data_IF_161450788277
#
_entry.id   IF_161450788277
#
_cell.length_a   1.000
_cell.length_b   1.000
_cell.length_c   1.000
_cell.angle_alpha   90.00
_cell.angle_beta   90.00
_cell.angle_gamma   90.00
#
_symmetry.space_group_name_H-M   'P 1'
#
loop_
_entity.id
_entity.type
_entity.pdbx_description
1 polymer ?
#
# COMPACT_ATOMS: atom_id res chain seq x y z
N UNK A 1 -0.59 -29.15 -1.47
CA UNK A 1 -0.34 -28.69 -2.97
C UNK A 1 1.38 -28.88 -2.87
N UNK A 2 2.23 -29.32 -3.94
CA UNK A 2 3.54 -29.07 -3.86
C UNK A 2 4.63 -28.57 -4.17
N UNK A 3 4.23 -27.93 -4.84
CA UNK A 3 4.87 -26.95 -5.89
C UNK A 3 3.90 -25.88 -6.57
N UNK A 4 4.36 -24.53 -6.50
CA UNK A 4 4.09 -23.44 -7.40
C UNK A 4 5.09 -22.81 -8.28
N UNK A 5 4.84 -22.05 -9.57
CA UNK A 5 5.78 -21.84 -10.64
C UNK A 5 4.90 -20.88 -11.14
N UNK A 6 5.70 -19.69 -11.46
CA UNK A 6 4.57 -18.41 -12.62
C UNK A 6 5.29 -18.88 -13.84
N UNK A 7 4.66 -19.06 -14.62
CA UNK A 7 4.36 -19.08 -16.55
C UNK A 7 4.22 -17.68 -16.92
N UNK A 8 4.83 -17.11 -17.93
CA UNK A 8 4.81 -15.67 -18.67
C UNK A 8 3.77 -15.93 -18.93
N UNK A 9 2.50 -16.27 -18.94
CA UNK A 9 1.44 -16.35 -19.46
C UNK A 9 0.11 -17.00 -18.52
N UNK A 10 0.53 -17.60 -16.79
CA UNK A 10 0.25 -17.80 -16.37
C UNK A 10 0.89 -18.33 -15.00
N UNK A 11 -0.03 -19.36 -14.63
CA UNK A 11 0.96 -20.81 -13.40
C UNK A 11 0.74 -21.73 -13.44
N UNK A 12 1.81 -22.31 -13.12
CA UNK A 12 1.19 -24.33 -12.86
C UNK A 12 1.58 -24.66 -11.54
N UNK A 13 0.65 -25.24 -11.02
CA UNK A 13 0.71 -25.79 -9.47
C UNK A 13 0.72 -27.12 -9.85
N UNK A 14 1.29 -27.87 -9.21
CA UNK A 14 1.41 -29.68 -8.87
C UNK A 14 0.59 -30.42 -7.19
N UNK A 15 0.10 -30.51 -7.54
CA UNK A 15 -1.52 -31.48 -6.65
C UNK A 15 -1.29 -32.79 -6.94
N UNK A 16 -1.32 -33.31 -5.26
CA UNK A 16 -1.05 -34.74 -4.58
C UNK A 16 -2.50 -34.87 -5.22
N UNK A 17 -2.51 -35.91 -6.03
CA UNK A 17 -3.80 -37.06 -6.18
C UNK A 17 -4.02 -38.11 -4.75
N UNK A 18 -5.24 -37.76 -4.25
CA UNK A 18 -5.46 -38.36 -3.08
C UNK A 18 -5.45 -40.36 -3.26
N UNK A 19 -5.27 -40.42 -4.45
CA UNK A 19 -5.27 -41.91 -4.63
C UNK A 19 -3.92 -42.99 -4.48
N UNK A 20 -4.25 -43.72 -3.78
CA UNK A 20 -3.60 -44.20 -2.12
C UNK A 20 -2.28 -45.37 -3.00
N UNK A 21 -2.00 -45.66 -4.29
CA UNK A 21 -1.42 -47.04 -4.66
C UNK A 21 -0.63 -46.23 -5.75
N UNK A 22 0.25 -45.30 -5.99
CA UNK A 22 1.35 -44.93 -6.42
C UNK A 22 2.41 -43.68 -5.99
N UNK A 23 3.44 -43.82 -5.72
CA UNK A 23 3.97 -43.05 -5.42
C UNK A 23 4.65 -41.50 -6.17
N UNK A 24 4.23 -41.42 -7.17
CA UNK A 24 3.60 -40.43 -8.08
C UNK A 24 2.34 -39.92 -8.83
N UNK A 25 1.54 -39.83 -8.17
CA UNK A 25 0.35 -39.49 -8.31
C UNK A 25 0.26 -37.90 -8.59
N UNK A 26 1.38 -37.17 -8.80
CA UNK A 26 1.23 -35.31 -8.60
C UNK A 26 0.36 -35.22 -9.70
N UNK A 27 -0.53 -34.81 -9.77
CA UNK A 27 -1.15 -33.75 -11.11
C UNK A 27 -0.78 -32.20 -11.50
N UNK A 28 -0.97 -32.60 -12.87
CA UNK A 28 -0.79 -30.87 -12.61
C UNK A 28 -1.84 -29.95 -13.23
N UNK A 29 -1.74 -29.12 -12.66
CA UNK A 29 -2.55 -28.06 -13.02
C UNK A 29 -2.23 -26.30 -13.69
N UNK A 30 -2.78 -26.01 -14.18
CA UNK A 30 -2.20 -24.48 -15.18
C UNK A 30 -3.18 -23.64 -15.00
N UNK A 31 -3.28 -22.55 -14.79
CA UNK A 31 -3.97 -21.49 -14.92
C UNK A 31 -3.05 -20.36 -15.82
N UNK A 32 -4.48 -20.28 -16.95
CA UNK A 32 -4.05 -19.02 -18.50
C UNK A 32 -4.24 -17.72 -17.50
N UNK A 33 -3.93 -16.79 -17.62
CA UNK A 33 -4.30 -15.31 -17.29
C UNK A 33 -4.28 -14.91 -19.06
N UNK A 34 -5.70 -14.48 -19.35
CA UNK A 34 -5.85 -13.18 -20.18
C UNK A 34 -5.49 -12.22 -19.44
N UNK A 35 -4.81 -11.30 -19.98
CA UNK A 35 -4.69 -10.17 -19.91
C UNK A 35 -5.79 -9.10 -19.56
N UNK A 36 -5.90 -7.96 -18.40
CA UNK A 36 -6.91 -7.43 -18.46
C UNK A 36 -7.39 -6.66 -19.82
N UNK A 37 -8.09 -6.05 -20.29
CA UNK A 37 -8.51 -5.00 -20.76
C UNK A 37 -8.45 -3.75 -20.53
N UNK A 38 -8.53 -2.49 -21.41
CA UNK A 38 -7.89 -0.78 -20.89
C UNK A 38 -8.79 -0.46 -19.52
N UNK A 39 -10.13 -0.87 -19.59
CA UNK A 39 -11.37 -0.87 -18.94
C UNK A 39 -10.90 -1.26 -17.60
N UNK A 40 -10.86 -2.98 -17.76
CA UNK A 40 -10.86 -3.35 -16.39
C UNK A 40 -9.54 -3.32 -15.77
N UNK A 41 -8.25 -2.81 -16.16
CA UNK A 41 -7.60 -2.33 -15.83
C UNK A 41 -7.50 -0.79 -15.42
N UNK A 42 -8.16 -0.12 -15.94
CA UNK A 42 -8.24 1.61 -15.11
C UNK A 42 -9.41 0.86 -14.27
N UNK A 43 -10.27 0.81 -14.30
CA UNK A 43 -11.01 0.23 -13.16
C UNK A 43 -10.45 -0.60 -11.94
N UNK A 44 -9.79 -1.50 -11.65
CA UNK A 44 -8.53 -1.85 -10.64
C UNK A 44 -8.17 -1.01 -10.00
N UNK A 45 -7.08 0.20 -11.08
CA UNK A 45 -6.44 0.72 -10.68
C UNK A 45 -7.35 2.08 -9.77
N UNK A 46 -8.46 2.30 -10.16
CA UNK A 46 -8.60 3.21 -9.15
C UNK A 46 -9.12 3.04 -7.81
N UNK A 47 -9.68 1.24 -7.91
CA UNK A 47 -9.70 0.72 -7.13
C UNK A 47 -8.45 1.46 -5.81
N UNK A 48 -7.38 0.74 -6.63
CA UNK A 48 -6.43 0.48 -5.79
C UNK A 48 -6.27 1.64 -5.42
N UNK A 49 -5.95 3.22 -5.73
CA UNK A 49 -5.95 4.39 -5.60
C UNK A 49 -6.85 5.08 -4.42
N UNK A 50 -7.66 4.15 -4.09
CA UNK A 50 -8.79 4.49 -2.94
C UNK A 50 -7.97 4.17 -1.46
N UNK A 51 -7.08 3.35 -1.82
CA UNK A 51 -6.08 3.32 0.07
C UNK A 51 -4.82 3.58 -0.39
N UNK A 52 -4.11 4.57 0.06
CA UNK A 52 -2.87 4.87 0.35
C UNK A 52 -2.18 3.93 1.18
N UNK A 53 -2.69 3.03 1.94
CA UNK A 53 -1.66 2.23 2.58
C UNK A 53 -1.75 0.44 2.07
N UNK A 54 -2.97 0.14 1.01
CA UNK A 54 -2.84 -0.90 0.12
C UNK A 54 -1.47 -0.98 -0.85
N UNK A 55 -1.24 0.76 -1.49
CA UNK A 55 -0.78 0.89 -2.32
C UNK A 55 0.68 1.07 -1.88
N UNK A 56 0.79 1.76 -0.59
CA UNK A 56 2.38 1.41 0.16
C UNK A 56 2.37 0.22 0.07
N UNK A 57 1.57 -0.98 0.90
CA UNK A 57 1.81 -2.24 1.26
C UNK A 57 2.36 -2.94 -0.37
N UNK A 58 1.61 -2.83 -0.94
CA UNK A 58 1.71 -3.25 -3.04
C UNK A 58 3.51 -2.66 -2.80
N UNK A 59 3.64 -1.66 -2.90
CA UNK A 59 5.07 -0.71 -2.52
C UNK A 59 6.34 -1.67 -2.22
N UNK A 60 6.14 -2.31 -0.85
CA UNK A 60 6.92 -3.02 -0.34
C UNK A 60 6.97 -3.96 -0.68
N UNK A 61 6.07 -4.68 -1.01
CA UNK A 61 6.34 -6.03 -2.18
C UNK A 61 5.78 -6.93 -0.50
N UNK A 62 5.20 -6.97 -0.04
CA UNK A 62 4.46 -7.57 1.71
C UNK A 62 3.45 -7.91 1.76
N UNK A 63 3.41 -9.23 1.83
CA UNK A 63 1.83 -9.99 2.17
C UNK A 63 0.81 -9.05 2.18
N UNK A 64 -0.50 -9.38 1.71
CA UNK A 64 -1.64 -8.48 1.76
C UNK A 64 -2.39 -9.34 2.78
N UNK A 65 -3.36 -8.21 3.99
CA UNK A 65 -4.12 -9.11 4.38
C UNK A 65 -4.85 -9.61 3.75
N UNK A 66 -6.39 -10.44 4.38
CA UNK A 66 -7.25 -11.02 3.32
C UNK A 66 -8.21 -9.84 3.19
N UNK A 67 -8.43 -9.09 3.73
CA UNK A 67 -8.88 -8.01 3.33
C UNK A 67 -8.80 -7.04 2.30
N UNK A 68 -7.43 -6.90 2.28
CA UNK A 68 -7.03 -5.74 1.38
C UNK A 68 -6.57 -6.78 -0.11
N UNK A 69 -6.47 -7.92 -0.08
CA UNK A 69 -6.69 -9.17 -1.17
C UNK A 69 -7.57 -9.35 -1.75
N UNK A 70 -8.96 -9.37 -1.50
CA UNK A 70 -10.42 -9.73 -1.71
C UNK A 70 -10.12 -9.09 -2.84
N UNK A 71 -9.64 -7.42 -2.92
CA UNK A 71 -9.71 -6.75 -4.59
C UNK A 71 -8.81 -7.43 -5.68
N UNK A 72 -8.21 -8.63 -5.41
CA UNK A 72 -7.03 -9.08 -6.16
C UNK A 72 -7.46 -10.94 -6.45
N UNK A 73 -7.59 -11.29 -5.01
CA UNK A 73 -8.02 -12.37 -5.11
C UNK A 73 -9.15 -13.46 -6.50
N UNK A 74 -9.90 -12.70 -6.72
CA UNK A 74 -10.78 -13.52 -7.66
C UNK A 74 -10.11 -13.46 -9.10
N UNK A 75 -9.08 -12.49 -9.28
CA UNK A 75 -8.46 -12.03 -11.15
C UNK A 75 -7.36 -13.34 -10.92
N UNK A 76 -7.03 -14.13 -9.76
CA UNK A 76 -6.52 -15.31 -9.74
C UNK A 76 -7.20 -16.60 -9.39
N UNK A 77 -8.27 -16.60 -8.95
CA UNK A 77 -9.15 -17.83 -9.13
C UNK A 77 -9.89 -18.03 -10.39
N UNK A 78 -10.50 -17.12 -10.69
CA UNK A 78 -11.53 -17.31 -12.37
C UNK A 78 -10.48 -17.34 -13.62
N UNK A 79 -9.10 -17.22 -13.07
CA UNK A 79 -8.09 -17.97 -14.42
C UNK A 79 -9.03 -19.28 -14.84
N UNK A 80 -8.23 -19.38 -16.14
CA UNK A 80 -8.55 -20.40 -17.23
C UNK A 80 -7.71 -21.87 -16.47
N UNK A 81 -8.21 -22.45 -15.59
CA UNK A 81 -7.61 -24.01 -15.02
C UNK A 81 -7.66 -24.93 -15.86
N UNK A 82 -6.76 -25.47 -16.33
CA UNK A 82 -6.29 -26.83 -17.01
C UNK A 82 -5.68 -27.55 -16.06
N UNK A 83 -6.09 -28.89 -16.31
CA UNK A 83 -5.77 -30.16 -15.29
C UNK A 83 -5.61 -31.07 -15.91
N UNK A 84 -4.44 -31.69 -15.90
CA UNK A 84 -4.04 -33.39 -16.82
C UNK A 84 -4.80 -34.23 -15.98
N UNK A 85 -5.47 -34.45 -15.16
CA UNK A 85 -6.87 -35.18 -14.20
C UNK A 85 -7.61 -35.28 -15.75
N UNK A 86 -7.99 -34.62 -16.44
CA UNK A 86 -9.15 -34.66 -17.60
C UNK A 86 -10.49 -34.61 -17.12
N UNK A 87 -10.37 -34.66 -15.58
CA UNK A 87 -11.98 -34.51 -15.77
C UNK A 87 -12.76 -33.40 -15.45
N UNK A 88 -14.00 -32.78 -16.10
CA UNK A 88 -14.89 -31.72 -15.51
C UNK A 88 -15.20 -30.94 -14.96
N UNK A 89 -14.94 -32.13 -13.73
CA UNK A 89 -15.63 -31.12 -11.82
C UNK A 89 -13.86 -32.18 -11.54
N UNK A 90 -12.76 -31.42 -11.45
CA UNK A 90 -11.86 -32.02 -11.15
C UNK A 90 -11.28 -31.26 -9.11
N UNK A 91 -11.22 -31.82 -8.40
CA UNK A 91 -10.72 -31.56 -7.20
C UNK A 91 -9.16 -30.77 -7.04
N UNK A 92 -8.25 -31.58 -8.04
CA UNK A 92 -7.28 -31.02 -8.20
C UNK A 92 -6.89 -29.50 -8.49
N UNK A 93 -7.80 -29.36 -9.48
CA UNK A 93 -8.28 -27.75 -9.87
C UNK A 93 -8.66 -27.02 -9.29
N UNK A 94 -9.96 -27.26 -8.03
CA UNK A 94 -10.12 -26.39 -6.78
C UNK A 94 -8.83 -26.11 -6.39
N UNK A 95 -8.18 -27.20 -5.83
CA UNK A 95 -7.39 -27.10 -4.63
C UNK A 95 -6.29 -26.67 -5.31
N UNK A 96 -5.53 -26.23 -6.84
CA UNK A 96 -4.88 -25.59 -7.23
C UNK A 96 -5.29 -23.82 -7.48
N UNK A 97 -6.64 -23.13 -7.82
CA UNK A 97 -7.57 -22.35 -7.54
C UNK A 97 -7.02 -21.39 -6.46
N UNK A 98 -7.78 -22.13 -4.94
CA UNK A 98 -6.73 -22.15 -3.71
C UNK A 98 -5.79 -22.06 -3.55
N UNK A 99 -4.88 -22.57 -4.23
CA UNK A 99 -3.29 -22.11 -3.89
C UNK A 99 -2.93 -20.83 -4.52
N UNK A 100 -3.28 -20.57 -5.73
CA UNK A 100 -3.47 -19.15 -6.52
C UNK A 100 -3.54 -18.31 -5.79
N UNK A 101 -4.81 -18.09 -5.17
CA UNK A 101 -5.26 -17.03 -4.25
C UNK A 101 -4.14 -16.77 -2.89
N UNK A 102 -3.81 -18.17 -2.41
CA UNK A 102 -3.18 -17.72 -1.59
C UNK A 102 -1.34 -17.04 -1.58
N UNK A 103 -1.05 -17.41 -3.32
CA UNK A 103 0.08 -17.25 -4.13
C UNK A 103 -0.54 -15.98 -4.21
N UNK A 104 -1.71 -15.52 -4.55
CA UNK A 104 -2.04 -13.67 -4.95
C UNK A 104 -1.90 -12.99 -3.71
N UNK A 105 -2.06 -13.08 -2.72
CA UNK A 105 -1.93 -12.77 -1.41
C UNK A 105 -0.55 -12.31 -0.87
N UNK A 106 0.42 -12.89 -1.20
CA UNK A 106 1.78 -12.98 -0.89
C UNK A 106 2.61 -12.59 -1.99
N UNK A 107 2.02 -12.48 -3.22
CA UNK A 107 3.04 -11.76 -4.12
C UNK A 107 2.00 -11.15 -5.43
N UNK A 108 1.46 -10.28 -4.60
CA UNK A 108 0.33 -9.17 -5.35
C UNK A 108 0.88 -8.44 -6.56
N UNK A 109 2.42 -7.85 -6.96
CA UNK A 109 2.71 -7.45 -7.59
C UNK A 109 3.01 -8.32 -8.84
N UNK A 110 3.15 -9.62 -8.17
CA UNK A 110 3.53 -10.21 -9.49
C UNK A 110 2.27 -10.59 -9.97
N UNK A 111 1.35 -11.02 -9.56
CA UNK A 111 -0.26 -11.19 -10.03
C UNK A 111 -0.39 -9.59 -10.71
N UNK A 112 0.04 -8.46 -10.42
CA UNK A 112 -0.49 -7.29 -11.14
C UNK A 112 -0.23 -7.40 -12.35
N UNK A 113 1.61 -7.57 -12.47
CA UNK A 113 2.41 -7.73 -13.89
C UNK A 113 1.65 -8.82 -14.38
N UNK A 114 1.33 -10.00 -13.93
CA UNK A 114 0.63 -10.84 -15.09
C UNK A 114 -0.81 -10.24 -15.87
N UNK A 115 -1.31 -9.99 -14.95
CA UNK A 115 -2.68 -8.96 -15.56
C UNK A 115 -1.86 -7.83 -16.67
N UNK A 116 -0.79 -7.60 -16.85
CA UNK A 116 -0.07 -6.58 -17.45
C UNK A 116 -0.19 -5.11 -16.93
N UNK A 117 -0.55 -5.03 -15.57
CA UNK A 117 -0.06 -3.65 -14.86
C UNK A 117 0.97 -3.55 -14.33
N UNK A 118 1.91 -2.88 -14.98
CA UNK A 118 3.35 -2.56 -14.15
C UNK A 118 3.42 -1.67 -13.23
N UNK A 119 4.29 -2.18 -12.00
CA UNK A 119 4.42 -1.16 -10.99
C UNK A 119 4.78 0.36 -11.24
N UNK A 120 5.32 0.82 -12.98
CA UNK A 120 5.12 1.79 -13.40
C UNK A 120 3.76 2.57 -13.40
N UNK A 121 3.19 1.75 -13.98
CA UNK A 121 1.74 1.99 -14.68
C UNK A 121 0.71 2.13 -13.76
N UNK A 122 1.46 1.48 -12.16
CA UNK A 122 0.46 1.45 -11.18
C UNK A 122 0.59 3.12 -10.33
N UNK A 123 1.78 3.58 -10.27
CA UNK A 123 2.28 4.54 -9.42
C UNK A 123 1.69 5.63 -10.69
N UNK A 124 2.32 5.69 -11.64
CA UNK A 124 1.44 6.88 -12.76
C UNK A 124 0.12 7.53 -12.47
N UNK A 125 -0.75 5.99 -12.83
CA UNK A 125 -2.47 6.42 -12.19
C UNK A 125 -2.44 6.71 -11.05
N UNK A 126 -2.07 5.96 -9.95
CA UNK A 126 -2.79 6.39 -8.65
C UNK A 126 -2.01 7.69 -7.99
N UNK A 127 -0.66 7.83 -8.50
CA UNK A 127 -0.32 9.49 -7.89
C UNK A 127 -0.95 10.68 -8.95
N UNK A 128 -1.35 10.11 -10.39
CA UNK A 128 -1.99 11.47 -11.25
C UNK A 128 -3.21 11.52 -10.77
N UNK A 129 -3.94 10.51 -10.40
CA UNK A 129 -5.54 10.61 -9.70
C UNK A 129 -5.57 10.98 -8.16
N UNK A 130 -4.15 11.00 -7.42
CA UNK A 130 -4.54 11.82 -6.08
C UNK A 130 -3.80 13.22 -6.35
N UNK A 131 -2.90 13.30 -7.75
CA UNK A 131 -2.53 14.65 -8.00
C UNK A 131 -3.96 15.81 -8.40
N UNK A 132 -4.79 14.54 -9.05
CA UNK A 132 -5.49 15.77 -9.85
C UNK A 132 -7.18 15.85 -8.53
N UNK A 133 -7.07 15.02 -7.86
CA UNK A 133 -8.04 15.95 -6.48
C UNK A 133 -7.48 16.43 -5.81
N UNK A 134 -6.29 17.02 -5.68
CA UNK A 134 -5.50 17.91 -5.20
C UNK A 134 -5.81 19.44 -5.77
N UNK A 135 -5.89 19.54 -7.14
CA UNK A 135 -6.00 20.65 -7.96
C UNK A 135 -7.32 21.32 -7.54
N UNK A 136 -8.29 20.80 -7.21
CA UNK A 136 -9.52 20.68 -7.20
C UNK A 136 -9.67 21.93 -5.44
N UNK A 137 -8.29 21.22 -4.46
CA UNK A 137 -8.46 21.50 -2.86
C UNK A 137 -7.23 22.14 -3.18
N UNK A 138 -6.81 23.18 -3.88
CA UNK A 138 -5.90 24.48 -3.21
C UNK A 138 -5.76 24.96 -1.54
N UNK A 139 -5.08 24.04 -1.14
CA UNK A 139 -5.05 24.20 0.57
C UNK A 139 -4.56 25.29 0.40
N UNK A 140 -4.88 26.64 1.59
CA UNK A 140 -4.38 28.24 1.65
C UNK A 140 -2.57 27.86 2.05
N UNK A 141 -1.85 26.71 2.31
CA UNK A 141 -0.75 26.75 1.27
C UNK A 141 -0.17 26.93 0.00
N UNK A 142 -0.63 26.66 -0.82
CA UNK A 142 -0.62 26.37 -2.50
C UNK A 142 -0.54 27.88 -2.71
N UNK A 143 -1.22 28.79 -2.08
CA UNK A 143 -1.80 30.00 -2.07
C UNK A 143 -0.49 31.09 -2.06
N UNK A 144 0.55 30.25 -0.75
CA UNK A 144 1.60 30.89 -0.22
C UNK A 144 2.92 30.91 -1.80
N UNK A 145 2.36 29.74 -2.45
CA UNK A 145 3.57 29.30 -3.23
C UNK A 145 3.37 30.46 -4.52
N UNK A 146 1.84 30.77 -4.90
CA UNK A 146 1.93 31.54 -5.73
C UNK A 146 1.79 33.51 -5.58
N UNK A 147 2.37 33.45 -4.02
CA UNK A 147 2.61 34.78 -3.89
C UNK A 147 3.69 35.21 -4.02
N UNK A 148 3.49 36.30 -5.45
CA UNK A 148 4.46 37.20 -5.24
C UNK A 148 5.98 37.24 -4.29
N UNK A 149 7.05 36.89 -4.56
CA UNK A 149 8.26 36.82 -3.69
C UNK A 149 8.30 38.20 -2.89
N UNK A 150 7.22 38.91 -2.07
CA UNK A 150 7.32 40.32 -1.51
C UNK A 150 8.25 40.66 -0.16
N UNK A 151 9.04 39.29 0.25
CA UNK A 151 9.41 39.81 1.14
C UNK A 151 10.98 39.68 1.30
N UNK A 152 11.82 40.33 1.47
CA UNK A 152 12.96 41.01 1.44
C UNK A 152 13.99 40.39 0.17
N UNK A 153 13.92 41.62 -0.80
CA UNK A 153 14.92 41.90 -1.60
C UNK A 153 15.43 40.79 -2.63
N UNK A 154 15.28 39.69 -2.84
CA UNK A 154 15.69 38.62 -3.39
C UNK A 154 15.05 38.18 -4.73
N UNK A 155 16.34 38.46 -5.93
CA UNK A 155 16.10 38.70 -7.49
C UNK A 155 15.32 37.11 -7.52
N UNK A 156 13.90 36.83 -8.06
CA UNK A 156 13.60 35.51 -8.60
C UNK A 156 14.42 34.55 -9.04
N UNK A 157 15.51 34.99 -9.85
CA UNK A 157 16.29 34.73 -10.80
C UNK A 157 17.29 33.61 -10.37
N UNK A 158 17.94 34.39 -8.84
CA UNK A 158 18.55 33.64 -7.63
C UNK A 158 18.20 32.23 -7.46
N UNK A 159 16.65 31.78 -7.22
CA UNK A 159 15.99 31.30 -7.00
C UNK A 159 15.64 29.99 -7.77
N UNK A 160 15.46 30.48 -9.12
CA UNK A 160 15.38 29.47 -10.06
C UNK A 160 16.45 29.21 -10.79
N UNK A 161 17.94 30.08 -10.23
CA UNK A 161 19.38 29.47 -10.91
C UNK A 161 19.81 28.48 -9.71
N UNK A 162 19.28 28.82 -8.38
CA UNK A 162 19.61 27.76 -7.25
C UNK A 162 18.91 25.62 -7.47
N UNK A 163 17.98 26.46 -8.02
CA UNK A 163 16.81 24.77 -8.41
C UNK A 163 17.28 24.08 -9.70
N UNK A 164 17.93 24.89 -10.59
CA UNK A 164 18.45 24.87 -11.90
C UNK A 164 19.93 23.85 -11.21
N UNK A 165 20.83 24.61 -10.46
CA UNK A 165 21.92 24.19 -10.02
C UNK A 165 21.46 22.95 -9.24
N UNK A 166 20.83 22.97 -7.99
CA UNK A 166 20.55 22.05 -7.37
C UNK A 166 19.96 20.81 -8.13
N UNK A 167 19.46 20.99 -8.73
CA UNK A 167 18.73 19.91 -9.65
C UNK A 167 19.85 19.06 -10.25
N UNK A 168 20.65 19.58 -10.96
CA UNK A 168 22.31 19.24 -11.87
C UNK A 168 22.79 18.47 -11.09
N UNK A 169 22.91 18.67 -9.84
CA UNK A 169 23.99 18.56 -8.56
C UNK A 169 22.92 17.02 -8.26
N UNK A 170 21.72 16.87 -8.03
CA UNK A 170 21.24 16.25 -7.59
C UNK A 170 20.88 16.09 -5.94
N UNK A 171 20.80 17.74 -6.00
CA UNK A 171 21.25 17.80 -4.72
C UNK A 171 20.01 18.43 -3.82
N UNK A 172 18.82 18.41 -4.57
CA UNK A 172 17.41 18.94 -3.67
C UNK A 172 17.58 18.57 -2.46
N UNK A 173 17.79 17.51 -2.10
CA UNK A 173 17.43 16.81 -0.65
C UNK A 173 18.54 17.16 -0.26
N UNK A 174 19.65 18.04 -0.21
CA UNK A 174 21.23 18.05 0.26
C UNK A 174 20.60 19.83 0.34
N UNK A 175 20.77 19.92 2.23
CA UNK A 175 20.98 21.55 2.71
C UNK A 175 21.89 22.17 1.76
N UNK A 176 21.62 23.55 1.36
CA UNK A 176 22.50 24.30 0.25
C UNK A 176 23.64 24.68 1.00
N UNK A 177 25.24 24.95 0.30
CA UNK A 177 26.08 25.24 0.62
C UNK A 177 26.45 25.73 2.05
N UNK A 178 25.58 27.03 2.85
CA UNK A 178 25.25 27.55 3.49
C UNK A 178 25.06 27.60 5.07
N UNK A 179 24.27 25.82 4.79
CA UNK A 179 23.59 25.24 6.06
C UNK A 179 24.83 24.35 6.44
N UNK A 180 26.02 23.66 5.98
CA UNK A 180 26.86 22.94 6.11
C UNK A 180 27.85 23.91 6.91
N UNK A 181 27.94 25.32 6.64
CA UNK A 181 29.10 26.07 7.58
C UNK A 181 28.20 26.55 8.91
N UNK A 182 26.78 26.39 8.99
CA UNK A 182 26.64 26.72 10.72
C UNK A 182 26.56 25.45 11.54
N UNK A 183 27.64 25.39 12.62
CA UNK A 183 27.90 24.20 13.42
C UNK A 183 27.01 24.74 14.77
N UNK A 184 25.74 23.83 14.72
CA UNK A 184 24.71 24.31 15.63
C UNK A 184 25.01 23.77 17.21
N UNK A 185 25.42 24.17 18.14
CA UNK A 185 25.95 23.74 19.29
C UNK A 185 25.18 24.11 20.39
N UNK A 186 23.70 22.65 20.39
CA UNK A 186 22.86 22.72 21.03
C UNK A 186 23.37 22.55 21.94
N UNK A 187 23.03 22.73 23.58
CA UNK A 187 22.90 22.55 24.70
C UNK A 187 21.29 22.24 25.00
N UNK A 188 21.68 20.99 25.23
CA UNK A 188 20.38 20.47 26.13
C UNK A 188 19.71 21.15 26.97
N UNK A 189 18.45 21.74 26.69
CA UNK A 189 17.65 22.17 28.30
C UNK A 189 17.90 21.31 29.38
N UNK A 190 18.39 22.17 30.00
CA UNK A 190 18.55 21.11 32.09
C UNK A 190 17.49 20.37 32.69
N UNK A 191 16.15 21.70 31.95
CA UNK A 191 14.95 20.92 32.16
C UNK A 191 13.84 21.39 30.85
N UNK A 192 13.26 20.39 30.62
CA UNK A 192 12.09 20.18 29.42
C UNK A 192 11.23 20.85 30.41
N UNK A 193 10.93 22.12 29.75
CA UNK A 193 9.27 22.55 30.16
C UNK A 193 8.50 21.83 29.81
N UNK A 194 7.24 21.42 30.21
CA UNK A 194 6.20 20.87 29.44
C UNK A 194 5.28 22.11 28.75
N UNK A 195 5.37 21.32 27.53
CA UNK A 195 4.34 22.15 26.19
C UNK A 195 3.42 22.97 26.92
N UNK A 196 3.64 23.82 26.51
CA UNK A 196 1.94 24.61 26.73
C UNK A 196 0.80 24.43 26.32
N UNK A 197 -0.07 24.28 27.38
CA UNK A 197 -1.10 23.58 27.10
C UNK A 197 -2.27 24.18 26.28
N UNK A 198 -2.18 23.16 24.91
CA UNK A 198 -2.93 23.41 23.57
C UNK A 198 -4.13 24.49 23.95
N UNK A 199 -4.99 24.51 24.54
CA UNK A 199 -5.51 25.96 24.84
C UNK A 199 -4.79 27.00 24.60
N UNK A 200 -3.90 27.39 24.73
CA UNK A 200 -3.11 28.51 25.32
C UNK A 200 -2.44 28.75 23.91
N UNK A 201 -2.59 27.72 22.83
CA UNK A 201 -2.49 28.25 21.39
C UNK A 201 -2.52 28.26 20.75
N UNK A 202 -4.35 27.75 20.76
CA UNK A 202 -5.74 28.32 19.91
C UNK A 202 -6.94 28.82 20.78
N UNK A 203 -6.82 30.04 21.36
CA UNK A 203 -7.38 30.52 22.39
C UNK A 203 -9.10 30.71 21.78
N UNK A 204 -9.47 30.56 20.45
CA UNK A 204 -10.30 30.88 20.11
C UNK A 204 -11.38 29.35 19.29
N UNK A 205 -10.45 28.53 20.02
CA UNK A 205 -10.79 27.29 19.15
C UNK A 205 -11.66 26.55 20.72
N UNK A 206 -12.88 25.44 20.40
CA UNK A 206 -13.23 24.90 21.39
C UNK A 206 -12.35 23.84 21.88
N UNK A 207 -11.31 23.87 21.80
CA UNK A 207 -10.13 23.19 22.64
C UNK A 207 -10.59 21.51 23.68
N UNK A 208 -11.15 21.88 23.98
CA UNK A 208 -11.65 20.41 24.96
C UNK A 208 -12.83 20.01 24.16
N UNK A 209 -13.93 20.03 23.20
CA UNK A 209 -14.44 19.66 22.70
C UNK A 209 -13.75 18.64 21.31
N UNK A 210 -13.02 19.49 20.75
CA UNK A 210 -12.11 18.71 19.68
C UNK A 210 -11.06 18.01 20.44
N UNK A 211 -10.47 17.71 21.38
CA UNK A 211 -9.26 16.90 21.95
C UNK A 211 -10.84 15.80 22.56
N UNK A 212 -11.52 15.84 23.01
CA UNK A 212 -12.54 14.69 23.04
C UNK A 212 -12.64 14.35 22.25
N UNK A 213 -13.56 14.83 21.11
CA UNK A 213 -13.63 14.41 19.79
C UNK A 213 -12.48 13.52 19.12
N UNK A 214 -11.02 13.79 19.37
CA UNK A 214 -10.26 13.17 19.00
C UNK A 214 -9.77 12.28 19.61
N UNK A 215 -9.91 12.75 21.00
CA UNK A 215 -9.54 11.22 22.26
C UNK A 215 -10.82 9.97 21.82
N UNK A 216 -11.83 10.19 21.16
CA UNK A 216 -13.08 9.39 21.19
C UNK A 216 -12.88 8.59 19.89
N UNK A 217 -12.22 9.25 18.72
CA UNK A 217 -11.70 8.97 16.92
C UNK A 217 -10.52 8.11 17.38
N UNK A 218 -9.50 8.50 18.19
CA UNK A 218 -7.99 7.82 18.55
C UNK A 218 -8.81 6.86 19.20
N UNK A 219 -9.50 6.51 20.39
CA UNK A 219 -9.91 4.98 20.86
C UNK A 219 -10.61 4.10 20.36
N UNK A 220 -11.96 4.93 19.55
CA UNK A 220 -12.53 3.87 17.96
C UNK A 220 -11.37 3.33 17.71
N UNK A 221 -10.69 4.04 16.81
CA UNK A 221 -9.51 3.34 15.77
C UNK A 221 -8.43 2.51 16.37
N UNK A 222 -7.89 2.64 17.66
CA UNK A 222 -7.44 1.41 18.83
C UNK A 222 -8.19 0.99 19.21
N UNK A 223 -9.77 0.31 19.09
CA UNK A 223 -10.30 -0.93 19.03
C UNK A 223 -10.41 -1.54 17.72
N UNK A 224 -10.45 -0.73 16.76
CA UNK A 224 -10.59 -1.39 15.15
C UNK A 224 -9.13 -1.83 14.91
N UNK A 225 -8.20 -1.49 15.52
CA UNK A 225 -6.98 -2.22 15.16
C UNK A 225 -6.07 -3.01 16.70
N UNK A 226 -7.29 -2.98 17.18
CA UNK A 226 -6.65 -4.00 18.20
C UNK A 226 -7.19 -5.07 17.95
N UNK A 227 -5.82 -6.33 17.42
CA UNK A 227 -5.94 -7.83 17.07
C UNK A 227 -6.53 -8.72 18.28
N UNK A 228 -7.51 -9.06 17.70
CA UNK A 228 -8.54 -9.80 18.25
C UNK A 228 -7.78 -10.83 19.10
N UNK A 229 -7.06 -10.26 20.19
CA UNK A 229 -6.31 -11.51 21.42
C UNK A 229 -7.32 -12.14 22.24
N UNK A 230 -8.12 -13.37 22.28
CA UNK A 230 -8.58 -14.25 23.45
C UNK A 230 -9.64 -13.74 23.76
N UNK A 231 -10.92 -14.31 23.16
CA UNK A 231 -12.01 -15.05 23.09
C UNK A 231 -12.18 -16.61 22.96
N UNK A 232 -10.81 -17.69 24.08
CA UNK A 232 -10.86 -18.95 24.24
C UNK A 232 -10.32 -18.77 25.96
N UNK A 233 -11.08 -19.12 26.33
CA UNK A 233 -11.47 -20.04 27.59
C UNK A 233 -12.93 -20.02 28.77
N UNK A 234 -13.79 -20.23 28.19
CA UNK A 234 -14.91 -20.99 28.69
C UNK A 234 -14.34 -22.09 29.60
N UNK A 235 -14.20 -22.62 30.69
CA UNK A 235 -14.52 -24.20 31.20
C UNK A 235 -13.31 -24.72 31.98
N UNK A 236 -13.33 -24.65 33.05
CA UNK A 236 -12.81 -25.86 34.01
C UNK A 236 -11.71 -25.10 35.18
N UNK A 237 -13.01 -24.98 36.53
CA UNK A 237 -12.41 -26.22 37.13
C UNK A 237 -13.41 -26.53 38.34
N UNK A 238 -14.29 -26.92 38.75
CA UNK A 238 -14.87 -27.58 39.63
C UNK A 238 -13.65 -28.23 40.79
N UNK A 239 -13.74 -27.58 41.76
CA UNK A 239 -14.46 -28.18 43.12
C UNK A 239 -14.36 -27.86 44.53
#
# INVERSE_FOLDING_TARGET
MKEFQLEPHGWKATVSSGVRDSEDNNVECKGHVNPLDDIEKKTLLEQLAESAYLVYTLMENKPLPPEEAAILIPFATEMQVTCTCESEACEHAEAARIAAASWATREPLALLSLLGITRTALLDSVFGSWAAESEGKALPGAALLQRPAARAGGNVSAIMDYIAESVQDSALHKPGHRLTEVELRLKAPSKMTPPPKLASLLPQAPTDAALTHLREQMSKRATEWAPHSAQTKSGSKTK
#
